data_IF_300175006542
#
_entry.id   IF_300175006542
#
_cell.length_a   1.000
_cell.length_b   1.000
_cell.length_c   1.000
_cell.angle_alpha   90.00
_cell.angle_beta   90.00
_cell.angle_gamma   90.00
#
_symmetry.space_group_name_H-M   'P 1'
#
loop_
_entity.id
_entity.type
_entity.pdbx_description
1 polymer ?
#
# COMPACT_ATOMS: atom_id res chain seq x y z
N UNK A 1 14.53 -12.20 -1.76
CA UNK A 1 13.99 -12.97 -0.67
C UNK A 1 13.28 -11.35 0.29
N UNK A 2 12.06 -11.85 0.54
CA UNK A 2 11.18 -11.18 1.41
C UNK A 2 9.64 -11.15 0.32
N UNK A 3 10.05 -11.91 -0.63
CA UNK A 3 8.36 -12.25 -1.38
C UNK A 3 7.75 -13.57 -0.84
N UNK A 4 7.25 -13.54 0.65
CA UNK A 4 6.19 -14.25 1.14
C UNK A 4 4.66 -14.34 1.06
N UNK A 5 4.74 -13.88 -0.36
CA UNK A 5 3.41 -13.49 -0.55
C UNK A 5 2.92 -14.10 -1.86
N UNK A 6 1.07 -13.78 -2.13
CA UNK A 6 0.93 -14.55 -3.32
C UNK A 6 1.48 -13.29 -4.70
N UNK A 7 1.09 -11.80 -4.93
CA UNK A 7 1.10 -10.80 -6.21
C UNK A 7 1.45 -9.69 -5.03
N UNK A 8 1.95 -9.35 -3.94
CA UNK A 8 1.85 -8.32 -3.59
C UNK A 8 2.12 -7.26 -4.76
N UNK A 9 3.56 -7.47 -5.33
CA UNK A 9 3.74 -6.68 -6.56
C UNK A 9 2.62 -6.05 -7.22
N UNK A 10 1.55 -6.90 -8.15
CA UNK A 10 0.70 -6.67 -8.77
C UNK A 10 -0.11 -5.24 -8.57
N UNK A 11 -0.55 -5.01 -6.69
CA UNK A 11 -1.47 -4.04 -6.26
C UNK A 11 -0.36 -3.15 -6.24
N UNK A 12 0.87 -3.03 -5.85
CA UNK A 12 1.64 -1.80 -5.19
C UNK A 12 2.27 -1.44 -6.86
N UNK A 13 2.19 -2.05 -8.14
CA UNK A 13 2.59 -1.56 -9.49
C UNK A 13 1.28 -0.74 -9.79
N UNK A 14 0.05 -1.55 -9.58
CA UNK A 14 -0.70 -0.75 -10.03
C UNK A 14 -1.27 0.65 -9.28
N UNK A 15 -0.97 0.98 -7.56
CA UNK A 15 -1.06 1.99 -7.44
C UNK A 15 -0.14 3.06 -7.55
N UNK A 16 1.12 2.38 -7.70
CA UNK A 16 2.35 3.10 -8.09
C UNK A 16 2.01 3.98 -9.30
N UNK A 17 1.51 3.37 -10.47
CA UNK A 17 1.48 3.81 -11.65
C UNK A 17 0.04 4.61 -12.02
N UNK A 18 -0.83 4.53 -11.21
CA UNK A 18 -2.10 5.36 -11.14
C UNK A 18 -1.82 6.59 -10.05
N UNK A 19 -1.12 6.74 -9.46
CA UNK A 19 -1.04 7.74 -8.42
C UNK A 19 0.05 8.45 -8.63
N UNK A 20 1.19 8.16 -10.05
CA UNK A 20 2.06 9.02 -10.11
C UNK A 20 3.89 8.74 -9.27
N UNK A 21 3.47 7.17 -8.67
CA UNK A 21 4.85 7.16 -7.72
C UNK A 21 6.22 6.35 -9.18
N UNK A 22 7.05 6.12 -8.20
CA UNK A 22 8.20 5.29 -9.56
C UNK A 22 8.03 4.11 -9.60
N UNK A 23 7.49 3.29 -10.56
CA UNK A 23 7.45 1.84 -10.90
C UNK A 23 8.47 1.05 -10.86
N UNK A 24 9.80 1.50 -10.93
CA UNK A 24 11.35 0.98 -10.68
C UNK A 24 11.16 0.27 -9.16
N UNK A 25 10.27 1.31 -8.13
CA UNK A 25 10.84 0.40 -7.00
C UNK A 25 9.86 -0.28 -6.66
N UNK A 26 8.53 -0.60 -7.41
CA UNK A 26 7.74 -1.90 -7.42
C UNK A 26 8.69 -3.25 -6.63
N UNK A 27 10.32 -3.32 -6.67
CA UNK A 27 11.69 -4.31 -6.45
C UNK A 27 11.81 -4.40 -4.84
N UNK A 28 11.33 -3.12 -4.60
CA UNK A 28 11.49 -2.91 -3.01
C UNK A 28 10.23 -3.13 -2.23
N UNK A 29 9.42 -1.96 -2.39
CA UNK A 29 8.29 -1.93 -1.78
C UNK A 29 7.41 -3.05 -2.14
N UNK A 30 7.45 -4.39 -2.99
CA UNK A 30 6.70 -5.41 -3.05
C UNK A 30 7.46 -6.60 -1.88
N UNK A 31 7.98 -6.16 -1.21
CA UNK A 31 8.80 -7.15 0.03
C UNK A 31 7.42 -7.03 0.74
N UNK A 32 6.76 -8.57 1.03
CA UNK A 32 5.77 -8.45 1.74
C UNK A 32 5.67 -10.08 2.49
N UNK A 33 5.08 -10.11 3.77
CA UNK A 33 5.00 -11.57 4.11
C UNK A 33 3.27 -11.52 4.88
N UNK A 34 2.98 -12.21 4.06
CA UNK A 34 1.90 -13.21 4.02
C UNK A 34 1.21 -14.04 5.54
N UNK A 35 0.68 -13.48 6.32
CA UNK A 35 0.57 -14.97 7.54
C UNK A 35 -1.49 -15.01 7.36
N UNK A 36 -1.52 -16.04 7.57
CA UNK A 36 -2.98 -16.45 7.65
C UNK A 36 -3.40 -17.15 8.70
N UNK A 37 -4.39 -17.41 9.82
CA UNK A 37 -4.37 -17.61 10.93
C UNK A 37 -6.08 -18.12 11.22
N UNK A 38 -6.46 -19.19 11.90
CA UNK A 38 -7.92 -19.57 12.09
C UNK A 38 -7.94 -18.62 13.35
N UNK A 39 -9.27 -18.05 13.05
CA UNK A 39 -9.43 -17.72 14.68
C UNK A 39 -10.83 -17.60 14.83
N UNK A 40 -11.04 -19.26 16.11
CA UNK A 40 -12.08 -19.75 16.65
C UNK A 40 -12.74 -19.32 17.99
N UNK A 41 -13.58 -18.67 17.47
CA UNK A 41 -14.62 -18.33 19.02
C UNK A 41 -15.87 -19.53 19.57
N UNK A 42 -14.54 -19.72 21.16
CA UNK A 42 -15.63 -20.66 21.64
C UNK A 42 -17.10 -20.33 21.88
N UNK A 43 -17.52 -19.44 22.34
CA UNK A 43 -18.86 -19.09 22.55
C UNK A 43 -19.71 -18.76 21.69
N UNK A 44 -19.31 -18.22 20.09
CA UNK A 44 -20.11 -18.17 19.33
C UNK A 44 -20.06 -19.34 18.08
N UNK A 45 -18.79 -20.04 18.38
CA UNK A 45 -18.71 -21.45 17.29
C UNK A 45 -18.37 -20.66 16.18
N UNK A 46 -17.96 -19.28 15.99
CA UNK A 46 -17.46 -18.62 15.01
C UNK A 46 -15.95 -18.96 14.65
N UNK A 47 -15.50 -19.38 12.72
CA UNK A 47 -14.97 -19.74 12.18
C UNK A 47 -14.24 -18.79 11.28
N UNK A 48 -12.95 -17.89 12.00
CA UNK A 48 -13.12 -16.69 10.91
C UNK A 48 -11.60 -16.77 10.96
N UNK A 49 -11.15 -16.45 9.71
CA UNK A 49 -9.64 -16.25 8.88
C UNK A 49 -9.03 -14.76 9.00
N UNK A 50 -8.27 -14.70 10.21
CA UNK A 50 -7.53 -13.41 10.34
C UNK A 50 -6.27 -13.46 9.31
N UNK A 51 -6.09 -12.41 8.74
CA UNK A 51 -4.90 -12.20 7.79
C UNK A 51 -4.18 -10.81 7.45
N UNK A 52 -3.08 -10.87 7.60
CA UNK A 52 -1.99 -9.91 7.75
C UNK A 52 -0.92 -10.56 6.83
N UNK A 53 -0.95 -8.97 6.52
CA UNK A 53 0.45 -8.55 5.37
C UNK A 53 0.69 -7.46 6.16
N UNK A 54 2.32 -7.33 6.00
CA UNK A 54 3.90 -7.09 6.79
C UNK A 54 4.62 -6.43 5.09
N UNK A 55 4.73 -5.41 5.02
CA UNK A 55 5.49 -4.93 4.07
C UNK A 55 6.44 -3.69 4.78
N UNK A 56 7.80 -3.98 4.65
CA UNK A 56 8.92 -3.23 5.75
C UNK A 56 9.16 -2.28 5.04
N UNK A 57 9.39 -2.14 3.85
CA UNK A 57 10.13 -1.39 2.56
C UNK A 57 9.22 -0.69 1.61
N UNK A 58 8.26 -0.05 2.32
CA UNK A 58 7.15 0.97 1.47
C UNK A 58 7.75 2.23 0.96
N UNK A 59 8.27 2.34 -0.47
CA UNK A 59 8.92 3.83 -1.12
C UNK A 59 7.85 4.57 -1.44
N UNK A 60 6.98 5.09 -0.71
CA UNK A 60 6.07 6.17 -1.51
C UNK A 60 6.06 7.93 -0.82
N UNK A 61 5.40 8.51 -1.96
CA UNK A 61 5.14 10.04 -1.35
C UNK A 61 4.16 10.61 -2.41
N UNK A 62 3.68 11.93 -1.68
CA UNK A 62 2.61 12.24 -2.12
C UNK A 62 2.40 13.81 -2.81
N UNK A 63 4.18 14.11 -3.09
CA UNK A 63 4.54 15.31 -3.47
C UNK A 63 5.87 15.44 -4.23
N UNK A 64 5.99 15.54 -5.27
CA UNK A 64 7.13 16.11 -6.16
C UNK A 64 7.07 14.63 -7.69
N UNK A 65 7.97 14.91 -8.61
CA UNK A 65 7.65 13.69 -9.80
C UNK A 65 6.84 14.16 -10.32
N UNK A 66 6.25 12.85 -10.99
CA UNK A 66 4.98 13.48 -11.95
C UNK A 66 3.85 13.08 -11.09
N UNK A 67 3.81 12.94 -9.70
CA UNK A 67 2.50 13.34 -8.84
C UNK A 67 1.62 14.81 -9.19
N UNK A 68 2.77 15.72 -9.88
CA UNK A 68 2.13 17.03 -9.95
C UNK A 68 1.28 16.75 -11.44
N UNK A 69 1.46 15.86 -11.89
CA UNK A 69 0.45 15.81 -13.45
C UNK A 69 -0.98 15.90 -13.18
N UNK A 70 -1.92 16.11 -14.42
CA UNK A 70 -3.49 16.23 -13.83
C UNK A 70 -4.46 14.78 -13.62
N UNK A 71 -3.86 13.82 -14.02
CA UNK A 71 -4.23 12.44 -13.64
C UNK A 71 -3.91 11.71 -12.70
N UNK A 72 -2.34 11.69 -12.18
CA UNK A 72 -1.92 11.16 -11.39
C UNK A 72 -2.46 11.99 -10.28
N UNK A 73 -2.03 13.24 -9.71
CA UNK A 73 -3.21 14.26 -9.15
C UNK A 73 -4.62 13.62 -8.91
N UNK A 74 -5.15 13.79 -9.29
CA UNK A 74 -6.55 13.38 -9.33
C UNK A 74 -6.77 11.91 -8.40
N UNK A 75 -5.74 10.66 -8.89
CA UNK A 75 -5.88 9.55 -8.05
C UNK A 75 -5.85 9.64 -6.94
N UNK A 76 -4.42 10.57 -6.33
CA UNK A 76 -4.50 10.84 -4.99
C UNK A 76 -5.50 12.06 -4.42
N UNK A 77 -6.13 12.76 -5.10
CA UNK A 77 -7.07 13.15 -4.19
C UNK A 77 -8.55 12.34 -4.10
N UNK A 78 -8.51 11.16 -4.96
CA UNK A 78 -9.53 10.45 -4.73
C UNK A 78 -8.80 9.60 -3.45
N UNK A 79 -7.88 9.43 -3.10
CA UNK A 79 -7.54 8.60 -1.86
C UNK A 79 -7.39 9.88 -0.60
N UNK A 80 -7.58 10.94 -1.16
CA UNK A 80 -7.44 12.54 0.07
C UNK A 80 -6.36 12.36 0.64
N UNK A 81 -4.67 12.13 -0.11
CA UNK A 81 -3.41 11.99 0.43
C UNK A 81 -3.06 13.07 -0.73
N UNK A 82 -3.63 14.06 -0.99
CA UNK A 82 -2.63 14.43 -2.36
C UNK A 82 -1.93 15.42 -1.27
N UNK A 83 -0.76 15.93 -1.94
CA UNK A 83 0.39 17.23 -1.72
C UNK A 83 0.70 16.62 -0.50
N UNK A 84 1.45 17.82 0.27
CA UNK A 84 1.61 17.95 1.67
C UNK A 84 0.44 18.14 2.92
N UNK A 85 0.51 17.35 3.99
CA UNK A 85 -0.90 17.55 5.15
C UNK A 85 -0.20 18.97 5.90
N UNK A 86 -1.52 19.39 5.86
CA UNK A 86 -1.16 20.78 6.24
C UNK A 86 -0.58 20.88 8.03
N UNK A 87 -1.06 20.11 8.99
CA UNK A 87 -0.92 20.19 10.04
C UNK A 87 0.35 19.17 10.58
N UNK A 88 0.53 17.85 10.18
CA UNK A 88 1.45 17.52 10.34
C UNK A 88 1.95 16.73 9.10
N UNK A 89 4.02 16.41 9.21
CA UNK A 89 4.27 16.74 8.52
C UNK A 89 4.87 14.89 8.07
N UNK A 90 3.97 14.62 6.89
CA UNK A 90 4.46 12.98 6.42
C UNK A 90 2.86 12.17 6.86
N UNK A 91 1.93 12.97 7.46
CA UNK A 91 0.88 12.09 7.14
C UNK A 91 0.06 11.94 6.26
N UNK A 92 0.44 12.67 4.86
CA UNK A 92 -0.39 12.42 3.80
C UNK A 92 0.77 10.87 2.35
#
# INVERSE_FOLDING_TARGET
VGGFNAHAANIVTAIYIATGQDPAQNVESSNCITIMEAIDDPVTNAKDLHITCTMPSIEVGTVGGVISLGPQSAMLEMLSVKGTHPTTLGEN
#
